data_IF_581356591100
#
_entry.id   IF_581356591100
#
_cell.length_a   1.000
_cell.length_b   1.000
_cell.length_c   1.000
_cell.angle_alpha   90.00
_cell.angle_beta   90.00
_cell.angle_gamma   90.00
#
_symmetry.space_group_name_H-M   'P 1'
#
loop_
_entity.id
_entity.type
_entity.pdbx_description
1 polymer ?
#
# COMPACT_ATOMS: atom_id res chain seq x y z
N UNK A 1 22.32 -19.87 4.79
CA UNK A 1 21.50 -21.03 5.52
C UNK A 1 19.62 -20.71 5.27
N UNK A 2 19.27 -21.70 5.07
CA UNK A 2 17.53 -21.08 5.43
C UNK A 2 17.34 -21.55 6.95
N UNK A 3 17.17 -20.55 7.83
CA UNK A 3 17.59 -20.93 9.09
C UNK A 3 16.24 -20.72 9.42
N UNK A 4 15.58 -21.83 9.80
CA UNK A 4 14.35 -21.74 10.97
C UNK A 4 12.96 -22.83 10.78
N UNK A 5 11.90 -22.81 11.09
CA UNK A 5 10.65 -23.81 10.68
C UNK A 5 10.17 -23.46 9.62
N UNK A 6 9.71 -21.81 9.17
CA UNK A 6 9.36 -21.52 8.04
C UNK A 6 9.65 -21.76 6.40
N UNK A 7 10.84 -21.50 6.52
CA UNK A 7 11.43 -22.07 5.62
C UNK A 7 12.10 -23.63 4.83
N UNK A 8 11.83 -24.16 6.24
CA UNK A 8 11.40 -25.57 5.86
C UNK A 8 9.98 -26.48 5.48
N UNK A 9 9.38 -25.39 6.43
CA UNK A 9 7.73 -25.71 5.74
C UNK A 9 7.71 -25.02 4.09
N UNK A 10 7.79 -24.20 3.97
CA UNK A 10 7.97 -23.38 2.74
C UNK A 10 8.89 -24.37 1.47
N UNK A 11 9.53 -24.84 1.74
CA UNK A 11 10.45 -25.84 1.01
C UNK A 11 9.68 -27.48 0.71
N UNK A 12 8.95 -27.80 1.76
CA UNK A 12 8.54 -28.89 1.75
C UNK A 12 7.51 -28.57 0.93
N UNK A 13 6.49 -27.39 -0.11
CA UNK A 13 5.57 -27.54 -0.77
C UNK A 13 6.06 -27.27 -2.43
N UNK A 14 7.61 -26.66 -1.97
CA UNK A 14 8.22 -26.94 -4.21
C UNK A 14 8.05 -27.91 -4.45
N UNK A 15 8.08 -28.75 -4.32
CA UNK A 15 7.75 -30.22 -5.02
C UNK A 15 6.40 -30.20 -5.56
N UNK A 16 5.86 -29.67 -4.99
CA UNK A 16 4.01 -30.00 -5.57
C UNK A 16 3.95 -28.82 -6.97
N UNK A 17 3.90 -27.75 -6.31
CA UNK A 17 4.13 -26.64 -7.36
C UNK A 17 4.97 -26.56 -8.74
N UNK A 18 6.42 -27.10 -8.24
CA UNK A 18 7.01 -27.74 -9.30
C UNK A 18 6.69 -28.37 -10.16
N UNK A 19 5.95 -29.11 -9.66
CA UNK A 19 5.35 -30.33 -10.68
C UNK A 19 4.51 -29.80 -11.78
N UNK A 20 3.52 -28.85 -11.25
CA UNK A 20 2.40 -28.05 -11.75
C UNK A 20 3.28 -27.23 -12.66
N UNK A 21 4.31 -26.77 -12.85
CA UNK A 21 5.13 -25.79 -13.96
C UNK A 21 5.89 -26.77 -14.94
N UNK A 22 5.62 -28.45 -14.70
CA UNK A 22 6.88 -29.00 -15.07
C UNK A 22 7.91 -28.77 -14.77
N UNK A 23 8.41 -28.34 -13.66
CA UNK A 23 10.01 -28.30 -13.76
C UNK A 23 10.19 -29.39 -12.46
N UNK A 24 11.58 -29.59 -13.07
CA UNK A 24 11.78 -30.70 -11.92
C UNK A 24 12.73 -30.20 -10.21
N UNK A 25 11.82 -30.10 -9.20
CA UNK A 25 12.45 -29.22 -8.04
C UNK A 25 13.91 -29.30 -7.90
N UNK A 26 14.32 -30.68 -7.58
CA UNK A 26 16.53 -31.04 -7.19
C UNK A 26 16.39 -29.90 -8.05
N UNK A 27 16.59 -29.27 -9.32
CA UNK A 27 17.34 -28.64 -9.87
C UNK A 27 17.44 -26.92 -9.34
N UNK A 28 16.50 -26.78 -8.83
CA UNK A 28 15.93 -25.95 -8.39
C UNK A 28 16.86 -25.17 -6.54
N UNK A 29 17.24 -23.76 -6.26
CA UNK A 29 18.58 -23.63 -5.52
C UNK A 29 17.49 -22.34 -4.36
N UNK A 30 17.65 -22.65 -3.55
CA UNK A 30 16.69 -21.79 -2.51
C UNK A 30 17.56 -20.77 -1.71
N UNK A 31 16.92 -19.65 -1.70
CA UNK A 31 17.92 -18.45 -1.11
C UNK A 31 16.64 -17.82 0.03
N UNK A 32 16.81 -17.40 0.92
CA UNK A 32 16.01 -16.18 1.76
C UNK A 32 15.51 -14.74 0.83
N UNK A 33 14.80 -14.57 0.99
CA UNK A 33 14.44 -13.18 -0.27
C UNK A 33 14.06 -12.14 0.82
N UNK A 34 12.46 -12.53 1.61
CA UNK A 34 12.35 -12.03 2.76
C UNK A 34 11.22 -12.84 3.56
N UNK A 35 11.67 -12.39 4.91
CA UNK A 35 10.73 -12.96 6.17
C UNK A 35 9.90 -11.83 6.99
N UNK A 36 8.67 -12.45 7.46
CA UNK A 36 8.21 -11.47 8.33
C UNK A 36 7.15 -12.23 9.36
N UNK A 37 8.24 -12.24 10.27
CA UNK A 37 7.24 -13.37 11.70
C UNK A 37 7.12 -12.22 13.31
N UNK A 38 6.32 -12.59 13.20
CA UNK A 38 5.34 -12.04 14.80
C UNK A 38 4.24 -12.62 14.70
N UNK A 39 3.14 -12.18 16.09
CA UNK A 39 2.65 -13.27 16.86
C UNK A 39 1.05 -13.18 15.78
N UNK A 40 1.02 -12.25 14.99
CA UNK A 40 -0.10 -12.66 13.98
C UNK A 40 0.24 -12.76 12.59
N UNK A 41 1.50 -12.83 11.97
CA UNK A 41 1.76 -13.11 10.60
C UNK A 41 3.26 -13.84 10.58
N UNK A 42 3.11 -14.70 9.75
CA UNK A 42 4.60 -15.70 9.84
C UNK A 42 4.44 -15.76 8.23
N UNK A 43 5.33 -15.08 7.45
CA UNK A 43 5.18 -15.68 5.93
C UNK A 43 6.97 -15.34 5.82
N UNK A 44 7.09 -16.19 4.79
CA UNK A 44 8.37 -16.19 3.85
C UNK A 44 8.34 -16.26 2.29
N UNK A 45 9.56 -15.26 1.82
CA UNK A 45 9.58 -15.55 0.67
C UNK A 45 11.28 -15.92 0.11
N UNK A 46 11.09 -17.20 -0.66
CA UNK A 46 12.60 -17.35 -1.27
C UNK A 46 12.55 -17.12 -2.45
N UNK A 47 13.90 -17.03 -3.01
CA UNK A 47 14.01 -16.98 -4.26
C UNK A 47 14.75 -18.37 -4.70
N UNK A 48 14.16 -18.72 -5.34
CA UNK A 48 14.66 -20.06 -6.12
C UNK A 48 15.86 -19.81 -7.69
N UNK A 49 16.42 -20.33 -7.50
CA UNK A 49 17.37 -20.18 -8.22
C UNK A 49 17.96 -21.33 -9.07
N UNK A 50 17.42 -21.56 -10.18
CA UNK A 50 17.01 -22.69 -11.52
C UNK A 50 17.83 -22.71 -12.28
N UNK A 51 17.56 -23.45 -13.55
CA UNK A 51 18.90 -23.70 -14.46
C UNK A 51 18.79 -22.37 -15.50
N UNK A 52 19.48 -22.62 -16.30
CA UNK A 52 19.64 -21.06 -17.27
C UNK A 52 19.80 -19.99 -16.62
N UNK A 53 19.34 -19.79 -15.88
CA UNK A 53 19.51 -18.51 -14.61
C UNK A 53 18.72 -18.01 -14.27
N UNK A 54 17.15 -18.99 -14.61
CA UNK A 54 15.85 -18.15 -14.16
C UNK A 54 15.45 -18.63 -12.96
N UNK A 55 14.77 -17.27 -12.65
CA UNK A 55 14.64 -17.11 -10.87
C UNK A 55 13.39 -17.44 -10.66
N UNK A 56 12.27 -18.01 -9.54
CA UNK A 56 11.39 -18.01 -9.00
C UNK A 56 11.51 -17.46 -7.79
N UNK A 57 9.74 -17.24 -7.67
CA UNK A 57 9.37 -16.90 -5.60
C UNK A 57 8.84 -17.95 -5.97
N UNK A 58 9.14 -18.20 -4.70
CA UNK A 58 8.68 -18.75 -3.39
C UNK A 58 7.85 -18.33 -2.53
N UNK A 59 6.43 -17.84 -2.38
CA UNK A 59 6.11 -17.35 -0.80
C UNK A 59 4.93 -18.20 -0.25
N UNK A 60 5.06 -18.20 0.85
CA UNK A 60 4.56 -19.15 1.71
C UNK A 60 3.77 -18.39 3.32
N UNK A 61 2.73 -18.93 3.24
CA UNK A 61 2.23 -18.10 4.61
C UNK A 61 1.52 -18.97 5.70
N UNK A 62 2.12 -19.08 6.65
CA UNK A 62 1.90 -19.99 7.91
C UNK A 62 0.64 -19.00 8.79
N UNK A 63 1.03 -18.10 9.35
CA UNK A 63 0.31 -17.18 9.52
C UNK A 63 -0.65 -15.61 9.20
N UNK A 64 -1.80 -15.06 9.11
CA UNK A 64 -3.12 -15.73 9.62
C UNK A 64 -3.07 -17.59 9.36
N UNK A 65 -3.86 -18.16 9.77
CA UNK A 65 -4.24 -19.28 9.27
C UNK A 65 -5.94 -19.53 8.73
N UNK A 66 -5.90 -18.42 7.54
CA UNK A 66 -6.81 -18.62 7.01
C UNK A 66 -6.75 -18.62 5.28
N UNK A 67 -7.57 -19.72 4.91
CA UNK A 67 -7.10 -20.49 3.81
C UNK A 67 -8.18 -19.80 2.85
N UNK A 68 -9.16 -18.90 3.47
CA UNK A 68 -10.52 -18.40 2.56
C UNK A 68 -9.64 -16.88 2.02
N UNK A 69 -8.85 -15.89 2.85
CA UNK A 69 -8.28 -14.89 2.63
C UNK A 69 -7.01 -15.12 1.40
N UNK A 70 -6.75 -16.18 1.89
CA UNK A 70 -5.10 -16.47 0.98
C UNK A 70 -5.72 -16.88 -0.73
N UNK A 71 -6.64 -17.40 -0.80
CA UNK A 71 -7.45 -17.95 -2.20
C UNK A 71 -7.98 -16.25 -2.55
N UNK A 72 -8.76 -15.63 -2.03
CA UNK A 72 -9.14 -14.04 -2.40
C UNK A 72 -7.86 -13.47 -2.56
N UNK A 73 -6.95 -13.63 -2.26
CA UNK A 73 -5.49 -12.17 -2.43
C UNK A 73 -5.31 -13.37 -3.67
N UNK A 74 -5.03 -14.41 -4.29
CA UNK A 74 -4.89 -15.45 -5.32
C UNK A 74 -5.59 -15.15 -6.49
N UNK A 75 -7.01 -14.96 -5.96
CA UNK A 75 -7.99 -14.81 -6.90
C UNK A 75 -8.04 -12.94 -7.64
N UNK A 76 -7.72 -12.41 -6.76
CA UNK A 76 -7.37 -10.99 -6.66
C UNK A 76 -6.19 -10.73 -7.89
N UNK A 77 -4.80 -11.35 -7.79
CA UNK A 77 -3.63 -11.19 -8.20
C UNK A 77 -4.10 -11.84 -9.87
N UNK A 78 -4.37 -13.02 -10.13
CA UNK A 78 -5.19 -13.52 -11.28
C UNK A 78 -6.15 -12.29 -12.25
N UNK A 79 -7.09 -12.03 -11.58
CA UNK A 79 -7.97 -10.78 -12.42
C UNK A 79 -7.25 -9.92 -12.40
N UNK A 80 -6.36 -9.35 -11.95
CA UNK A 80 -4.87 -7.66 -12.06
C UNK A 80 -4.22 -7.98 -13.59
N UNK A 81 -3.74 -9.61 -12.78
CA UNK A 81 -2.80 -10.54 -14.65
C UNK A 81 -3.38 -10.56 -15.39
N UNK A 82 -4.76 -10.88 -15.60
CA UNK A 82 -5.62 -10.88 -16.59
C UNK A 82 -5.70 -9.77 -17.40
N UNK A 83 -6.01 -8.47 -16.37
CA UNK A 83 -6.37 -7.21 -16.83
C UNK A 83 -4.80 -6.25 -17.02
N UNK A 84 -4.16 -6.74 -16.92
CA UNK A 84 -3.12 -5.68 -16.61
C UNK A 84 -1.50 -6.53 -16.66
N UNK A 85 -1.44 -7.61 -17.44
CA UNK A 85 -0.37 -8.48 -16.89
C UNK A 85 1.40 -7.92 -16.65
N UNK A 86 1.38 -6.70 -17.39
CA UNK A 86 2.75 -6.46 -17.78
C UNK A 86 2.82 -5.26 -16.12
N UNK A 87 1.57 -4.71 -15.48
CA UNK A 87 1.65 -4.54 -14.26
C UNK A 87 2.00 -4.91 -13.13
N UNK A 88 1.98 -6.50 -13.02
CA UNK A 88 1.90 -7.92 -12.34
C UNK A 88 3.08 -8.73 -12.14
N UNK A 89 3.76 -9.36 -11.20
CA UNK A 89 4.89 -10.64 -11.69
C UNK A 89 3.89 -10.91 -11.94
N UNK A 90 3.92 -12.45 -12.98
CA UNK A 90 2.76 -13.55 -13.29
C UNK A 90 3.10 -14.45 -11.84
N UNK A 91 2.13 -15.10 -11.11
CA UNK A 91 1.78 -15.85 -10.36
C UNK A 91 1.39 -17.40 -11.75
N UNK A 92 2.27 -18.02 -10.92
CA UNK A 92 2.48 -19.47 -11.84
C UNK A 92 2.26 -20.40 -11.61
N UNK A 93 1.71 -20.86 -10.16
CA UNK A 93 1.26 -21.79 -9.45
C UNK A 93 0.92 -21.50 -8.31
N UNK A 94 -0.21 -21.93 -7.54
CA UNK A 94 -0.68 -21.60 -6.03
C UNK A 94 -1.19 -22.51 -5.76
N UNK A 95 -0.88 -22.95 -3.96
CA UNK A 95 -1.84 -24.01 -3.28
C UNK A 95 -2.77 -23.28 -2.08
N UNK A 96 -3.82 -23.39 -2.11
CA UNK A 96 -4.82 -22.63 -1.19
C UNK A 96 -4.35 -23.63 0.26
N UNK A 97 -4.93 -24.99 0.05
CA UNK A 97 -4.68 -25.74 1.36
C UNK A 97 -3.08 -25.32 2.41
N UNK A 98 -1.98 -25.19 1.86
CA UNK A 98 -0.86 -25.13 2.45
C UNK A 98 -0.38 -23.63 2.20
N UNK A 99 -1.42 -22.48 1.49
CA UNK A 99 -0.96 -21.47 1.65
C UNK A 99 0.45 -20.52 0.87
N UNK A 100 0.81 -21.06 0.09
CA UNK A 100 1.94 -21.55 -1.09
C UNK A 100 1.66 -20.80 -2.34
N UNK A 101 2.46 -20.10 -3.27
CA UNK A 101 2.35 -20.11 -4.37
C UNK A 101 4.10 -19.31 -4.97
N UNK A 102 4.20 -19.96 -5.94
CA UNK A 102 5.17 -19.32 -6.97
C UNK A 102 4.77 -18.69 -8.05
N UNK A 103 5.64 -17.44 -8.15
CA UNK A 103 5.54 -16.33 -8.84
C UNK A 103 7.00 -16.24 -9.78
N UNK A 104 6.70 -15.17 -10.60
CA UNK A 104 7.83 -14.77 -11.26
C UNK A 104 8.65 -13.52 -10.35
N UNK A 105 9.73 -13.99 -10.59
CA UNK A 105 11.06 -12.88 -9.62
C UNK A 105 11.62 -11.93 -10.40
N UNK A 106 11.63 -10.75 -9.84
CA UNK A 106 11.23 -9.26 -10.60
C UNK A 106 12.82 -9.11 -10.16
N UNK A 107 13.67 -8.15 -10.70
CA UNK A 107 14.39 -7.48 -10.61
C UNK A 107 14.48 -5.86 -10.42
N UNK A 108 13.73 -6.30 -8.65
CA UNK A 108 13.08 -4.76 -8.91
C UNK A 108 13.34 -4.38 -7.28
N UNK A 109 13.24 -3.00 -6.54
CA UNK A 109 13.24 -2.72 -5.10
C UNK A 109 11.86 -1.90 -5.04
N UNK A 110 11.19 -2.40 -3.65
CA UNK A 110 10.28 -1.95 -3.06
C UNK A 110 10.96 -0.60 -3.22
N UNK A 111 9.52 0.32 -3.61
CA UNK A 111 9.66 1.85 -3.73
C UNK A 111 9.70 2.38 -2.63
N UNK A 112 9.70 1.74 -1.36
CA UNK A 112 9.70 2.35 -0.08
C UNK A 112 11.40 2.67 0.44
N UNK A 113 12.18 1.49 -0.18
CA UNK A 113 13.21 1.47 -0.24
C UNK A 113 14.38 2.72 -0.79
N UNK A 114 13.71 2.15 -2.18
CA UNK A 114 14.09 2.90 -3.21
C UNK A 114 14.23 5.12 -3.09
N UNK A 115 13.16 4.98 -1.76
CA UNK A 115 13.10 6.70 -1.38
C UNK A 115 13.68 7.05 0.13
N UNK A 116 13.94 5.82 0.48
CA UNK A 116 15.39 5.77 1.70
C UNK A 116 16.56 6.82 1.16
N UNK A 117 16.77 8.07 1.94
CA UNK A 117 17.83 8.98 1.71
C UNK A 117 17.66 9.83 0.16
N UNK A 118 16.87 9.09 -0.53
CA UNK A 118 16.79 9.73 -2.36
C UNK A 118 16.42 11.32 -1.92
N UNK A 119 17.27 12.23 -2.18
CA UNK A 119 17.02 13.49 -2.91
C UNK A 119 15.28 13.60 -3.19
N UNK A 120 14.99 15.04 -3.37
CA UNK A 120 12.92 15.22 -3.32
C UNK A 120 12.85 15.24 -5.11
N UNK A 121 14.02 15.45 -5.97
CA UNK A 121 14.02 15.16 -7.21
C UNK A 121 13.93 13.66 -7.68
N UNK A 122 14.91 13.13 -7.22
CA UNK A 122 14.76 11.69 -7.65
C UNK A 122 13.70 10.89 -6.84
N UNK A 123 13.27 11.19 -5.67
CA UNK A 123 11.61 10.70 -5.28
C UNK A 123 10.69 10.88 -5.68
N UNK A 124 10.60 12.46 -6.66
CA UNK A 124 9.76 13.16 -7.34
C UNK A 124 9.48 12.02 -8.96
N UNK A 125 10.84 11.28 -9.54
CA UNK A 125 10.66 11.08 -10.53
C UNK A 125 10.18 9.55 -10.50
N UNK A 126 10.44 8.82 -8.74
CA UNK A 126 10.14 7.14 -8.38
C UNK A 126 8.53 7.48 -8.42
N UNK A 127 8.26 9.11 -7.94
CA UNK A 127 6.63 8.77 -7.88
C UNK A 127 5.95 8.81 -9.22
N UNK A 128 6.48 9.67 -10.17
CA UNK A 128 6.14 9.70 -11.74
C UNK A 128 6.03 7.79 -12.17
N UNK A 129 6.72 7.47 -11.86
CA UNK A 129 6.16 6.26 -12.48
C UNK A 129 5.99 5.10 -11.35
N UNK A 130 5.43 4.90 -10.11
CA UNK A 130 4.36 5.14 -9.18
C UNK A 130 3.10 5.38 -9.85
N UNK A 131 2.61 6.52 -10.11
CA UNK A 131 1.93 7.33 -10.66
C UNK A 131 1.18 6.38 -12.22
N UNK A 132 2.25 6.66 -12.92
CA UNK A 132 2.06 5.83 -14.41
C UNK A 132 1.70 4.37 -14.19
N UNK A 133 2.43 3.25 -13.09
CA UNK A 133 1.73 1.93 -12.70
C UNK A 133 0.36 2.14 -12.30
N UNK A 134 -0.14 2.71 -11.09
CA UNK A 134 -1.32 3.33 -11.06
C UNK A 134 -2.50 3.45 -12.02
N UNK A 135 -2.30 4.54 -12.75
CA UNK A 135 -2.91 4.76 -13.42
C UNK A 135 -3.07 4.14 -15.04
N UNK A 136 -2.04 2.93 -15.04
CA UNK A 136 -2.15 1.79 -15.80
C UNK A 136 -3.18 1.04 -15.02
N UNK A 137 -3.24 0.68 -14.08
CA UNK A 137 -4.37 -0.35 -12.97
C UNK A 137 -5.33 0.40 -13.21
N UNK A 138 -5.42 1.48 -12.75
CA UNK A 138 -6.88 1.72 -12.53
C UNK A 138 -7.80 1.69 -14.42
N UNK A 139 -6.83 2.00 -15.09
CA UNK A 139 -7.30 1.94 -16.51
C UNK A 139 -7.94 0.88 -17.02
N UNK A 140 -7.30 -0.44 -16.88
CA UNK A 140 -7.11 -1.67 -17.15
C UNK A 140 -8.36 -2.58 -16.27
N UNK A 141 -8.92 -1.64 -14.93
CA UNK A 141 -9.85 -2.18 -14.07
C UNK A 141 -10.34 -1.04 -13.78
N UNK A 142 -11.48 -0.31 -14.64
CA UNK A 142 -11.86 1.06 -14.72
C UNK A 142 -13.41 0.79 -13.84
N UNK A 143 -13.48 2.02 -13.36
CA UNK A 143 -15.46 2.42 -13.30
C UNK A 143 -15.73 3.02 -13.74
N UNK A 144 -16.76 3.89 -13.04
CA UNK A 144 -17.38 4.90 -13.97
C UNK A 144 -17.21 6.72 -12.82
N UNK A 145 -17.22 7.67 -14.04
CA UNK A 145 -17.29 8.93 -13.40
C UNK A 145 -18.43 8.99 -12.44
N UNK A 146 -18.54 9.64 -11.31
CA UNK A 146 -19.48 9.88 -9.74
C UNK A 146 -19.56 11.06 -9.68
N UNK A 147 -20.57 11.09 -8.91
CA UNK A 147 -20.45 12.17 -7.77
C UNK A 147 -20.25 11.94 -6.29
N UNK A 148 -19.09 12.44 -6.56
CA UNK A 148 -18.07 12.32 -4.97
C UNK A 148 -19.16 12.64 -3.71
N UNK A 149 -19.50 11.76 -2.98
CA UNK A 149 -20.48 11.60 -1.67
C UNK A 149 -19.14 11.50 -1.11
N UNK A 150 -18.52 12.71 -0.16
CA UNK A 150 -17.78 12.76 1.11
C UNK A 150 -18.46 12.26 2.56
N UNK A 151 -19.69 12.97 2.55
CA UNK A 151 -20.61 12.29 3.45
C UNK A 151 -20.37 11.00 4.25
N UNK A 152 -20.06 9.66 3.60
CA UNK A 152 -19.79 8.65 3.67
C UNK A 152 -18.32 8.31 4.32
N UNK A 153 -17.24 8.86 3.86
CA UNK A 153 -15.87 9.39 4.86
C UNK A 153 -16.09 10.16 6.33
N UNK A 154 -16.67 10.96 5.85
CA UNK A 154 -16.92 12.38 7.27
C UNK A 154 -17.71 11.43 8.38
N UNK A 155 -18.68 10.88 7.64
CA UNK A 155 -19.66 10.28 8.87
C UNK A 155 -18.66 9.64 9.64
N UNK A 156 -18.19 8.61 8.92
CA UNK A 156 -17.43 7.76 9.60
C UNK A 156 -16.29 8.26 10.44
N UNK A 157 -15.59 9.11 9.95
CA UNK A 157 -14.90 10.43 10.89
C UNK A 157 -15.37 11.21 12.32
N UNK A 158 -16.13 11.60 12.12
CA UNK A 158 -17.07 11.99 13.01
C UNK A 158 -17.69 10.52 14.05
N UNK A 159 -17.96 9.62 13.51
CA UNK A 159 -17.77 8.46 14.75
C UNK A 159 -16.94 8.46 15.43
N UNK A 160 -15.25 8.16 14.94
CA UNK A 160 -14.20 8.54 15.12
C UNK A 160 -13.70 9.10 15.84
N UNK A 161 -14.26 10.51 15.87
CA UNK A 161 -14.21 11.60 16.79
C UNK A 161 -14.98 11.18 17.82
N UNK A 162 -16.01 10.79 18.08
CA UNK A 162 -17.04 10.93 18.99
C UNK A 162 -16.41 9.74 20.56
N UNK A 163 -15.88 8.43 19.18
CA UNK A 163 -15.70 7.36 20.10
C UNK A 163 -13.99 7.85 21.15
N UNK A 164 -13.24 8.98 20.43
CA UNK A 164 -12.29 9.65 21.28
C UNK A 164 -12.65 10.54 22.30
N UNK A 165 -13.82 11.38 22.11
CA UNK A 165 -14.10 11.97 22.84
C UNK A 165 -14.80 11.47 24.04
N UNK A 166 -15.46 10.16 24.19
CA UNK A 166 -16.08 9.80 24.75
C UNK A 166 -15.20 8.49 25.76
N UNK A 167 -13.40 8.30 25.08
CA UNK A 167 -12.51 7.96 25.60
C UNK A 167 -12.99 6.16 24.99
N UNK A 168 -13.42 5.80 24.15
CA UNK A 168 -14.28 4.59 23.58
C UNK A 168 -13.04 4.21 22.84
N UNK A 169 -12.10 4.70 22.42
CA UNK A 169 -11.10 4.62 21.49
C UNK A 169 -10.09 5.84 22.44
N UNK A 170 -8.79 5.18 22.49
CA UNK A 170 -7.90 5.46 22.81
C UNK A 170 -6.98 5.87 21.68
N UNK A 171 -6.34 7.16 21.19
CA UNK A 171 -5.35 7.97 20.66
C UNK A 171 -4.41 8.78 21.34
N UNK A 172 -3.16 8.94 20.58
CA UNK A 172 -2.19 9.74 20.76
C UNK A 172 -2.62 11.18 20.58
N UNK A 173 -2.93 12.09 21.83
CA UNK A 173 -3.20 13.47 21.63
C UNK A 173 -4.64 13.73 21.56
N UNK A 174 -5.69 13.39 22.45
CA UNK A 174 -6.88 13.44 21.85
C UNK A 174 -7.59 14.36 21.19
N UNK A 175 -7.03 15.61 22.21
CA UNK A 175 -7.82 17.02 21.78
C UNK A 175 -7.34 17.72 20.32
N UNK A 176 -5.60 17.53 20.30
CA UNK A 176 -5.24 18.04 19.07
C UNK A 176 -5.80 17.02 17.93
N UNK A 177 -6.14 16.26 17.54
CA UNK A 177 -6.42 15.04 16.98
C UNK A 177 -8.21 15.03 16.73
N UNK A 178 -8.40 15.73 17.27
CA UNK A 178 -10.41 15.98 17.68
C UNK A 178 -10.13 17.18 16.87
N UNK A 179 -9.42 18.32 17.11
CA UNK A 179 -9.09 19.69 16.62
C UNK A 179 -9.24 19.73 14.85
N UNK A 180 -7.93 19.11 14.68
CA UNK A 180 -7.63 18.79 13.33
C UNK A 180 -8.94 17.71 12.44
N UNK A 181 -9.47 16.82 13.09
CA UNK A 181 -10.53 16.11 12.43
C UNK A 181 -11.42 16.79 12.36
N UNK A 182 -11.92 17.79 13.04
CA UNK A 182 -12.89 18.87 12.91
C UNK A 182 -12.88 19.91 11.79
N UNK A 183 -11.59 20.20 11.55
CA UNK A 183 -10.94 21.10 10.73
C UNK A 183 -11.86 21.11 9.36
N UNK A 184 -11.43 19.07 9.21
CA UNK A 184 -11.59 18.28 7.74
C UNK A 184 -12.86 18.20 7.82
N UNK A 185 -13.75 18.22 8.57
CA UNK A 185 -15.26 17.96 8.65
C UNK A 185 -15.73 18.86 7.80
N UNK A 186 -15.37 20.11 8.32
CA UNK A 186 -16.06 21.66 8.29
C UNK A 186 -15.45 21.96 6.47
N UNK A 187 -14.43 21.61 6.59
CA UNK A 187 -14.49 21.55 4.68
C UNK A 187 -15.39 21.08 3.90
N UNK A 188 -16.62 19.77 4.35
CA UNK A 188 -17.12 18.98 3.37
C UNK A 188 -17.93 19.64 2.23
N UNK A 189 -18.03 21.29 2.22
CA UNK A 189 -18.89 21.83 1.03
C UNK A 189 -18.09 22.17 0.22
N UNK A 190 -16.62 21.87 0.08
CA UNK A 190 -15.68 21.81 -0.73
C UNK A 190 -15.40 20.89 -1.62
N UNK A 191 -16.10 19.65 -1.35
CA UNK A 191 -15.62 18.71 -2.09
C UNK A 191 -17.19 18.01 -2.42
N UNK A 192 -18.23 18.43 -1.86
CA UNK A 192 -19.17 17.89 -1.93
C UNK A 192 -19.89 18.06 -3.61
N UNK A 193 -20.66 17.28 -4.09
CA UNK A 193 -21.18 17.83 -5.85
C UNK A 193 -20.19 17.16 -6.81
N UNK A 194 -19.04 17.54 -6.55
CA UNK A 194 -17.83 17.38 -7.82
C UNK A 194 -17.33 16.29 -8.14
N UNK A 195 -17.47 16.09 -9.65
CA UNK A 195 -17.40 14.91 -10.04
C UNK A 195 -15.59 14.21 -10.23
N UNK A 196 -15.94 12.70 -9.37
CA UNK A 196 -14.41 12.04 -9.49
C UNK A 196 -14.67 11.05 -10.54
N UNK A 197 -13.41 9.92 -10.51
CA UNK A 197 -13.62 8.59 -11.41
C UNK A 197 -13.67 7.79 -10.01
N UNK A 198 -14.02 6.59 -10.55
CA UNK A 198 -14.18 5.25 -9.81
C UNK A 198 -13.46 4.66 -10.15
N UNK A 199 -12.34 3.19 -9.83
CA UNK A 199 -12.22 2.30 -10.21
C UNK A 199 -11.91 0.97 -9.45
N UNK A 200 -11.28 -0.29 -9.56
CA UNK A 200 -11.46 -1.38 -9.06
C UNK A 200 -10.18 -0.73 -8.19
N UNK A 201 -9.90 -0.72 -6.66
CA UNK A 201 -9.12 -0.72 -5.81
C UNK A 201 -7.95 -1.77 -5.54
N UNK A 202 -6.90 -1.69 -5.23
CA UNK A 202 -5.68 -2.59 -4.97
C UNK A 202 -6.07 -2.67 -3.51
N UNK A 203 -6.73 -1.77 -2.69
CA UNK A 203 -7.58 -2.13 -1.31
C UNK A 203 -6.47 -1.87 -0.21
N UNK A 204 -4.61 -2.34 -0.48
CA UNK A 204 -3.51 -2.27 0.06
C UNK A 204 -2.22 -1.40 -0.32
N UNK A 205 -2.86 -0.11 -1.06
CA UNK A 205 -1.61 0.48 -1.90
C UNK A 205 -0.45 1.02 -0.97
N UNK A 206 -0.08 0.70 -0.52
CA UNK A 206 1.51 1.60 0.15
C UNK A 206 2.72 0.90 -0.32
N UNK A 207 3.60 2.23 0.21
CA UNK A 207 4.99 2.25 -0.64
C UNK A 207 5.82 0.03 -0.77
N UNK A 208 5.69 -0.22 -0.04
CA UNK A 208 6.06 -1.77 0.13
C UNK A 208 5.81 -2.77 -1.18
N UNK A 209 4.11 -1.96 -1.86
CA UNK A 209 3.31 -2.69 -2.47
C UNK A 209 3.81 -2.46 -3.60
N UNK A 210 4.49 -1.42 -4.23
CA UNK A 210 5.01 -1.09 -5.18
C UNK A 210 6.57 -1.73 -5.14
N UNK A 211 6.77 -2.34 -6.36
CA UNK A 211 8.30 -2.86 -7.03
C UNK A 211 8.85 -2.05 -8.28
N UNK A 212 9.93 -1.62 -8.12
CA UNK A 212 10.32 -1.13 -9.20
C UNK A 212 11.64 -1.07 -9.61
N UNK A 213 11.78 -1.77 -11.03
CA UNK A 213 13.17 -1.93 -11.65
C UNK A 213 13.56 -0.90 -12.08
N UNK A 214 15.03 -1.38 -13.36
CA UNK A 214 14.99 -0.05 -14.24
C UNK A 214 14.14 0.67 -14.87
N UNK A 215 13.40 -0.02 -16.22
CA UNK A 215 12.74 0.31 -16.63
C UNK A 215 10.90 0.37 -16.16
N UNK A 216 10.64 -0.38 -15.31
CA UNK A 216 9.27 -1.14 -15.00
C UNK A 216 8.85 -0.99 -13.49
N UNK A 217 8.02 -1.54 -13.22
CA UNK A 217 7.24 -0.71 -11.93
C UNK A 217 6.02 -2.06 -11.90
N UNK A 218 5.81 -2.88 -11.20
CA UNK A 218 4.68 -3.88 -10.68
C UNK A 218 4.32 -3.69 -9.22
N UNK A 219 2.79 -3.74 -9.29
CA UNK A 219 2.07 -4.20 -8.01
C UNK A 219 2.02 -5.08 -6.97
N UNK A 220 1.77 -5.60 -6.01
CA UNK A 220 2.01 -6.71 -5.58
C UNK A 220 1.10 -6.83 -4.69
N UNK A 221 0.71 -7.94 -3.91
CA UNK A 221 0.32 -8.27 -2.60
C UNK A 221 -1.60 -7.57 -2.24
N UNK A 222 -2.16 -7.68 -3.59
CA UNK A 222 -3.75 -7.58 -3.85
C UNK A 222 -4.53 -7.99 -2.82
N UNK A 223 -5.16 -6.76 -2.18
CA UNK A 223 -6.54 -7.15 -1.00
C UNK A 223 -8.15 -7.20 -1.41
N UNK A 224 -8.19 -7.64 -3.42
CA UNK A 224 -9.69 -7.96 -3.37
C UNK A 224 -10.34 -6.76 -3.36
N UNK A 225 -9.81 -5.30 -3.46
CA UNK A 225 -10.12 -4.03 -3.45
C UNK A 225 -11.84 -4.02 -4.29
N UNK A 226 -12.10 -2.90 -4.54
CA UNK A 226 -13.60 -2.25 -4.95
C UNK A 226 -13.37 -1.21 -5.85
N UNK A 227 -14.48 -1.20 -6.34
CA UNK A 227 -14.63 -0.49 -7.92
C UNK A 227 -15.51 0.65 -6.66
N UNK A 228 -14.32 1.84 -6.12
CA UNK A 228 -14.63 3.14 -5.10
C UNK A 228 -13.90 4.27 -6.01
N UNK A 229 -13.73 5.26 -5.25
CA UNK A 229 -13.09 6.63 -5.69
C UNK A 229 -11.67 6.42 -5.67
N UNK A 230 -11.40 7.13 -6.86
CA UNK A 230 -9.43 6.27 -7.41
C UNK A 230 -8.86 7.30 -6.37
N UNK A 231 -9.21 7.98 -5.44
CA UNK A 231 -8.64 8.78 -4.06
C UNK A 231 -8.45 8.27 -3.47
N UNK A 232 -8.96 6.61 -2.88
CA UNK A 232 -8.61 5.79 -1.71
C UNK A 232 -7.49 5.30 -1.85
N UNK A 233 -6.99 4.51 -3.40
CA UNK A 233 -5.26 3.96 -4.00
C UNK A 233 -4.46 5.35 -4.02
N UNK A 234 -4.68 6.45 -4.57
CA UNK A 234 -3.99 7.54 -4.46
C UNK A 234 -3.56 8.35 -2.75
N UNK A 235 -4.46 8.21 -1.75
CA UNK A 235 -4.62 8.81 -0.52
C UNK A 235 -3.44 7.98 0.60
N UNK A 236 -3.67 6.72 0.00
CA UNK A 236 -2.99 5.39 0.77
C UNK A 236 -1.63 5.48 0.62
N UNK A 237 -1.11 5.92 -1.16
CA UNK A 237 0.20 5.59 -1.14
C UNK A 237 0.79 7.16 -0.59
N UNK A 238 0.55 8.26 -1.04
CA UNK A 238 1.08 9.34 -1.20
C UNK A 238 1.01 9.90 0.20
N UNK A 239 -0.05 9.34 1.07
CA UNK A 239 0.09 9.54 2.33
C UNK A 239 1.50 8.97 3.33
N UNK A 240 1.03 7.78 2.47
CA UNK A 240 2.71 6.99 3.30
C UNK A 240 3.84 7.52 2.81
N UNK A 241 3.85 7.95 1.58
CA UNK A 241 5.12 8.71 1.29
C UNK A 241 5.24 9.67 1.62
N UNK A 242 4.67 10.75 2.30
CA UNK A 242 4.31 11.90 2.97
C UNK A 242 5.26 11.78 4.06
N UNK A 243 4.53 10.59 5.21
CA UNK A 243 4.52 10.18 6.23
C UNK A 243 5.98 10.05 6.56
N UNK A 244 6.77 9.16 5.66
CA UNK A 244 7.65 8.38 5.89
C UNK A 244 8.82 8.94 5.63
N UNK A 245 8.74 9.88 4.08
CA UNK A 245 9.79 9.99 2.95
C UNK A 245 9.95 11.31 3.03
N UNK A 246 9.07 12.19 2.73
CA UNK A 246 8.51 13.44 2.30
C UNK A 246 9.67 14.70 3.31
N UNK A 247 10.48 15.57 2.44
CA UNK A 247 10.67 16.77 3.47
C UNK A 247 9.83 17.37 3.73
N UNK A 248 9.36 17.54 5.33
CA UNK A 248 8.19 18.46 5.65
C UNK A 248 8.50 19.91 5.36
N UNK A 249 9.71 20.27 5.70
CA UNK A 249 9.68 21.36 5.24
C UNK A 249 9.42 22.23 3.91
N UNK A 250 9.30 21.42 3.20
CA UNK A 250 9.25 21.81 1.75
C UNK A 250 7.50 21.45 1.00
N UNK A 251 6.69 20.64 2.38
CA UNK A 251 5.39 20.91 2.74
C UNK A 251 4.80 22.30 2.49
N UNK A 252 4.05 23.17 1.98
CA UNK A 252 3.30 24.03 1.94
C UNK A 252 1.91 23.86 3.04
N UNK A 253 1.70 24.89 3.72
CA UNK A 253 0.35 24.72 4.65
C UNK A 253 -0.72 24.83 4.15
N UNK A 254 -1.71 23.64 5.10
CA UNK A 254 -2.88 22.96 4.48
C UNK A 254 -2.31 22.08 3.46
N UNK A 255 -1.11 21.66 3.16
CA UNK A 255 -0.50 20.67 1.55
C UNK A 255 -0.04 19.31 2.57
N UNK A 256 -0.52 18.27 1.71
CA UNK A 256 0.09 17.12 2.40
C UNK A 256 1.44 16.39 1.78
N UNK A 257 1.48 16.78 0.33
CA UNK A 257 3.06 16.88 -0.31
C UNK A 257 3.78 17.77 -0.66
N UNK A 258 5.10 17.88 -0.75
CA UNK A 258 6.01 18.75 -1.38
C UNK A 258 4.96 18.92 -3.28
N UNK A 259 5.07 20.28 -4.09
CA UNK A 259 4.38 20.51 -4.85
C UNK A 259 5.30 20.07 -5.97
N UNK A 260 6.53 19.35 -5.72
CA UNK A 260 7.37 18.80 -6.83
C UNK A 260 6.82 16.89 -6.84
N UNK A 261 6.99 16.52 -5.76
CA UNK A 261 6.46 15.50 -6.07
C UNK A 261 4.84 15.00 -6.20
N UNK A 262 4.16 16.09 -5.66
CA UNK A 262 2.62 15.64 -6.12
C UNK A 262 2.56 16.22 -7.50
N UNK A 263 3.12 17.37 -8.22
CA UNK A 263 2.88 17.30 -9.45
C UNK A 263 3.69 15.85 -10.32
N UNK A 264 4.80 15.42 -9.76
CA UNK A 264 5.25 14.52 -10.55
C UNK A 264 4.40 13.05 -10.79
N UNK A 265 3.89 12.61 -9.43
CA UNK A 265 3.07 11.61 -9.53
C UNK A 265 1.70 11.53 -10.50
N UNK A 266 1.14 12.95 -10.37
CA UNK A 266 0.10 13.00 -11.70
C UNK A 266 0.38 13.32 -12.77
N UNK A 267 1.85 13.69 -13.01
CA UNK A 267 1.81 13.69 -14.21
C UNK A 267 2.12 12.17 -14.63
N UNK A 268 2.58 11.31 -13.94
CA UNK A 268 2.71 9.77 -14.37
C UNK A 268 0.81 9.42 -14.48
N UNK A 269 0.25 9.50 -13.65
CA UNK A 269 -0.78 8.89 -13.11
C UNK A 269 -1.96 9.55 -14.12
N UNK A 270 -2.55 10.26 -14.85
CA UNK A 270 -2.71 11.05 -15.94
C UNK A 270 -4.55 10.65 -15.83
N UNK A 271 -5.16 9.80 -14.94
CA UNK A 271 -6.68 9.89 -14.90
C UNK A 271 -7.07 11.07 -14.34
N UNK A 272 -6.58 11.45 -13.36
CA UNK A 272 -7.19 13.15 -12.76
C UNK A 272 -6.03 13.65 -12.52
N UNK A 273 -6.63 14.78 -12.07
CA UNK A 273 -5.73 15.76 -11.44
C UNK A 273 -5.82 15.75 -9.87
N UNK A 274 -4.44 16.38 -9.07
CA UNK A 274 -4.49 16.52 -8.04
C UNK A 274 -5.82 17.59 -7.54
N UNK A 275 -6.72 18.17 -8.24
CA UNK A 275 -7.55 19.16 -7.56
C UNK A 275 -8.86 17.76 -7.57
N UNK A 276 -8.77 16.50 -7.97
CA UNK A 276 -10.02 15.73 -7.89
C UNK A 276 -10.66 15.68 -6.09
N UNK A 277 -11.92 16.04 -6.15
CA UNK A 277 -12.59 15.79 -4.56
C UNK A 277 -12.09 14.80 -3.61
N UNK A 278 -12.18 13.70 -4.57
CA UNK A 278 -11.58 12.34 -3.58
C UNK A 278 -10.46 12.42 -3.34
N UNK A 279 -9.36 12.80 -4.11
CA UNK A 279 -7.93 12.76 -3.89
C UNK A 279 -7.85 14.25 -2.76
N UNK A 280 -8.40 15.29 -2.84
CA UNK A 280 -8.10 16.06 -1.93
C UNK A 280 -9.02 15.87 -0.23
N UNK A 281 -9.46 15.12 -0.17
CA UNK A 281 -10.00 14.66 0.88
C UNK A 281 -9.39 13.23 1.52
N UNK A 282 -9.68 12.40 0.44
CA UNK A 282 -9.01 10.98 1.64
C UNK A 282 -7.49 11.19 1.50
N UNK A 283 -6.79 12.23 0.98
CA UNK A 283 -5.63 12.49 1.68
C UNK A 283 -5.02 12.99 2.97
N UNK A 284 -5.95 14.03 3.20
CA UNK A 284 -5.98 14.36 3.99
C UNK A 284 -6.72 13.51 5.47
N UNK A 285 -7.41 12.86 5.13
CA UNK A 285 -8.03 12.12 5.71
C UNK A 285 -7.51 10.94 6.04
N UNK A 286 -6.45 10.26 5.29
CA UNK A 286 -6.02 9.31 5.65
C UNK A 286 -4.28 9.69 6.26
N UNK A 287 -4.04 11.17 6.33
CA UNK A 287 -3.05 11.43 7.89
C UNK A 287 -3.96 11.54 8.98
N UNK A 288 -4.86 11.72 9.21
CA UNK A 288 -5.92 11.28 10.13
C UNK A 288 -5.95 9.90 10.55
N UNK A 289 -5.76 8.93 9.64
CA UNK A 289 -6.14 7.61 9.61
C UNK A 289 -5.14 6.98 10.03
N UNK A 290 -4.13 7.08 9.73
CA UNK A 290 -2.58 6.70 10.39
C UNK A 290 -2.04 7.01 11.55
N UNK A 291 -3.05 8.17 11.97
CA UNK A 291 -3.01 9.04 13.45
C UNK A 291 -3.38 8.08 14.36
N UNK A 292 -5.33 7.91 14.43
CA UNK A 292 -5.96 6.98 14.97
C UNK A 292 -5.41 5.80 14.71
N UNK A 293 -4.57 4.97 14.10
CA UNK A 293 -4.64 3.39 13.40
C UNK A 293 -2.93 3.56 14.81
N UNK A 294 -2.82 4.39 15.05
CA UNK A 294 -1.09 3.91 16.07
C UNK A 294 -1.49 3.94 17.23
N UNK A 295 -0.73 2.74 17.67
CA UNK A 295 -0.93 2.93 19.52
C UNK A 295 -0.75 4.06 20.36
N UNK A 296 -2.08 4.50 21.09
CA UNK A 296 -2.08 5.56 21.96
C UNK A 296 -0.62 6.17 23.05
N UNK A 297 -0.21 5.14 23.20
CA UNK A 297 1.08 5.49 24.66
C UNK A 297 2.43 5.09 23.85
N UNK A 298 3.12 5.56 24.12
CA UNK A 298 4.79 5.40 23.30
C UNK A 298 4.97 3.97 23.62
N UNK A 299 5.34 3.62 24.69
CA UNK A 299 5.33 2.19 25.18
C UNK A 299 4.83 1.04 24.32
N UNK A 300 3.70 1.39 24.04
CA UNK A 300 3.14 0.56 23.15
C UNK A 300 3.64 0.39 21.51
N UNK A 301 4.56 1.30 21.04
CA UNK A 301 5.13 1.75 19.82
C UNK A 301 6.31 1.06 19.80
N UNK A 302 6.14 -0.51 18.51
CA UNK A 302 7.57 -0.72 18.21
C UNK A 302 8.47 0.88 17.39
N UNK A 303 9.42 -0.03 17.01
CA UNK A 303 10.29 1.27 16.59
C UNK A 303 10.04 1.72 15.25
N UNK A 304 9.59 1.09 14.48
CA UNK A 304 8.11 1.07 13.14
C UNK A 304 7.16 2.32 13.48
N UNK A 305 6.34 1.67 14.28
CA UNK A 305 5.02 2.73 14.60
C UNK A 305 5.93 4.03 14.84
N UNK A 306 6.75 4.02 16.09
CA UNK A 306 7.46 5.21 16.37
C UNK A 306 8.22 6.00 15.46
N UNK A 307 8.52 5.39 14.41
CA UNK A 307 9.17 6.33 13.22
C UNK A 307 7.63 6.84 12.38
N UNK A 308 6.97 6.49 12.16
CA UNK A 308 5.70 6.64 11.70
C UNK A 308 4.90 8.02 12.32
N UNK A 309 4.82 7.55 14.09
CA UNK A 309 4.25 8.74 14.53
C UNK A 309 5.12 9.60 14.30
N UNK A 310 6.22 9.95 14.83
CA UNK A 310 6.54 11.22 14.36
C UNK A 310 6.63 11.97 12.85
N UNK A 311 6.50 10.95 11.89
CA UNK A 311 5.78 11.62 10.60
C UNK A 311 4.72 11.88 10.69
N UNK A 312 3.89 11.51 11.16
CA UNK A 312 2.51 11.63 11.49
C UNK A 312 2.36 13.07 12.47
N UNK A 313 2.99 13.23 13.12
CA UNK A 313 2.98 14.95 14.36
C UNK A 313 3.35 15.70 13.15
N UNK A 314 4.42 15.95 12.70
CA UNK A 314 5.15 16.47 11.84
C UNK A 314 3.86 16.83 10.55
N UNK A 315 3.58 16.14 9.79
CA UNK A 315 2.83 16.68 8.94
C UNK A 315 1.61 16.51 9.41
N UNK A 316 0.79 16.40 10.36
CA UNK A 316 -0.34 17.50 11.00
C UNK A 316 -0.62 18.49 10.84
N UNK A 317 0.74 18.97 11.38
CA UNK A 317 0.91 20.51 11.73
C UNK A 317 0.97 21.10 10.66
N UNK A 318 1.32 20.36 9.22
CA UNK A 318 1.36 21.12 7.98
C UNK A 318 0.29 21.34 7.16
N UNK A 319 -0.74 19.90 7.67
CA UNK A 319 -1.71 19.69 6.48
C UNK A 319 -3.20 20.96 7.52
N UNK A 320 -3.34 20.68 8.53
CA UNK A 320 -4.20 20.96 9.75
C UNK A 320 -3.56 22.51 10.77
N UNK A 321 -3.23 23.43 9.50
CA UNK A 321 -2.84 24.50 10.45
C UNK A 321 -3.49 25.41 11.12
N UNK A 322 -3.18 25.49 12.28
CA UNK A 322 -4.05 26.02 13.57
C UNK A 322 -5.21 25.25 14.07
N UNK A 323 -4.82 24.12 13.59
CA UNK A 323 -5.89 22.87 14.66
C UNK A 323 -5.01 22.10 15.78
#
# INVERSE_FOLDING_TARGET
MIAGDLGRAALAHWPVLARELGLDPASWRPAPLARREDARVARILLCLDGPEGRRLVLKHELRPDDPAKFTAAMAAHLEVQEAYAAGVPALLAFDVERRACAMEFLEARPLSVLLEGAPLAEQAALLRRAGAWMGGFHRALPGERRVFQPKHTLGFLRGVMAEVASGARAVAEPERFISCAGALCADQARYEGRGTLTARTHGDLHLRNLVLGEAACWGIDFAGGRVVPVGHDIARLLADYAILHAPKEAIPAGEVLPPEALGAFFAGYGLVTAEDPSVQLLLRNRVLAEWWGLPARPEDRGPAQARRWAGVQALAGRVFPGA
#
